data_IF_061384538351
#
_entry.id   IF_061384538351
#
_cell.length_a   1.000
_cell.length_b   1.000
_cell.length_c   1.000
_cell.angle_alpha   90.00
_cell.angle_beta   90.00
_cell.angle_gamma   90.00
#
_symmetry.space_group_name_H-M   'P 1'
#
loop_
_entity.id
_entity.type
_entity.pdbx_description
1 polymer ?
#
# COMPACT_ATOMS: atom_id res chain seq x y z
N UNK A 1 5.61 19.64 -0.19
CA UNK A 1 4.07 20.58 0.12
C UNK A 1 3.44 19.86 -0.72
N UNK A 2 4.00 19.26 -2.33
CA UNK A 2 2.49 18.72 -3.21
C UNK A 2 1.86 17.40 -2.85
N UNK A 3 2.73 16.53 -2.32
CA UNK A 3 2.30 15.00 -1.63
C UNK A 3 1.87 14.69 -0.36
N UNK A 4 1.65 15.97 0.53
CA UNK A 4 0.68 16.34 1.63
C UNK A 4 -0.33 16.55 1.08
N UNK A 5 -0.92 17.32 0.06
CA UNK A 5 -1.79 18.33 -0.36
C UNK A 5 -2.52 17.01 -0.80
N UNK A 6 -1.77 16.18 -1.47
CA UNK A 6 -2.71 15.15 -2.35
C UNK A 6 -3.29 14.15 -1.80
N UNK A 7 -2.51 13.72 -0.55
CA UNK A 7 -2.91 13.02 0.81
C UNK A 7 -3.88 13.44 1.51
N UNK A 8 -4.12 15.05 1.61
CA UNK A 8 -5.03 15.89 2.76
C UNK A 8 -6.67 16.11 2.31
N UNK A 9 -6.98 14.90 1.21
CA UNK A 9 -8.46 14.79 1.13
C UNK A 9 -9.25 13.93 1.69
N UNK A 10 -8.61 12.49 2.07
CA UNK A 10 -9.06 11.06 2.27
C UNK A 10 -9.03 10.47 3.71
N UNK A 11 -9.70 11.01 5.09
CA UNK A 11 -9.11 10.87 6.26
C UNK A 11 -10.14 10.35 6.85
N UNK A 12 -10.70 9.27 7.52
CA UNK A 12 -11.11 8.11 8.51
C UNK A 12 -10.69 6.71 9.03
N UNK A 13 -11.50 6.38 9.84
CA UNK A 13 -11.57 4.78 10.14
C UNK A 13 -10.39 4.26 11.39
N UNK A 14 -10.36 3.14 11.57
CA UNK A 14 -9.50 1.95 12.18
C UNK A 14 -8.17 1.56 11.42
N UNK A 15 -7.45 0.34 11.36
CA UNK A 15 -7.17 0.27 10.26
C UNK A 15 -6.61 -1.59 10.76
N UNK A 16 -7.22 -1.74 9.79
CA UNK A 16 -7.24 -3.35 10.21
C UNK A 16 -5.93 -4.24 8.42
N UNK A 17 -5.12 -4.71 9.02
CA UNK A 17 -3.94 -5.54 8.17
C UNK A 17 -4.49 -6.95 8.12
N UNK A 18 -5.31 -7.39 7.28
CA UNK A 18 -5.72 -8.77 7.30
C UNK A 18 -4.74 -8.69 6.00
N UNK A 19 -4.07 -10.01 6.25
CA UNK A 19 -2.76 -10.29 5.59
C UNK A 19 -3.94 -11.66 4.80
N UNK A 20 -4.51 -11.71 4.11
CA UNK A 20 -4.58 -12.67 3.09
C UNK A 20 -3.51 -13.16 2.11
N UNK A 21 -2.85 -13.58 3.13
CA UNK A 21 -1.92 -14.70 2.08
C UNK A 21 -2.16 -15.76 1.56
N UNK A 22 -2.98 -15.52 0.43
CA UNK A 22 -3.10 -16.75 -0.80
C UNK A 22 -1.96 -16.08 -2.12
N UNK A 23 -1.38 -17.07 -2.55
CA UNK A 23 -0.65 -16.88 -3.58
C UNK A 23 -0.97 -16.24 -4.62
N UNK A 24 -0.10 -16.16 -5.76
CA UNK A 24 -0.37 -15.64 -6.71
C UNK A 24 -1.41 -15.36 -7.73
N UNK A 25 -2.30 -16.61 -7.46
CA UNK A 25 -3.88 -16.08 -8.17
C UNK A 25 -5.10 -15.46 -7.16
N UNK A 26 -4.89 -14.75 -6.12
CA UNK A 26 -5.77 -13.88 -5.77
C UNK A 26 -6.10 -13.01 -6.27
N UNK A 27 -7.24 -13.18 -7.37
CA UNK A 27 -8.21 -11.96 -7.90
C UNK A 27 -8.67 -10.66 -6.88
N UNK A 28 -7.30 -9.82 -6.50
CA UNK A 28 -8.07 -8.36 -6.03
C UNK A 28 -8.46 -7.82 -6.55
N UNK A 29 -8.49 -7.76 -7.85
CA UNK A 29 -9.07 -7.07 -9.03
C UNK A 29 -10.83 -7.31 -9.24
N UNK A 30 -11.19 -8.46 -8.52
CA UNK A 30 -12.29 -9.17 -8.89
C UNK A 30 -13.68 -8.38 -8.09
N UNK A 31 -14.83 -8.09 -8.91
CA UNK A 31 -15.76 -6.38 -8.50
C UNK A 31 -16.08 -7.26 -6.88
N UNK A 32 -15.75 -9.07 -6.20
CA UNK A 32 -16.26 -9.19 -5.40
C UNK A 32 -15.64 -9.18 -4.23
N UNK A 33 -14.00 -9.37 -4.51
CA UNK A 33 -12.95 -8.98 -3.67
C UNK A 33 -13.05 -7.51 -3.27
N UNK A 34 -13.19 -6.47 -3.86
CA UNK A 34 -13.71 -4.73 -3.81
C UNK A 34 -15.11 -4.97 -2.70
N UNK A 35 -15.97 -5.65 -2.92
CA UNK A 35 -17.10 -5.73 -2.13
C UNK A 35 -16.97 -6.16 -0.87
N UNK A 36 -16.40 -7.45 -0.69
CA UNK A 36 -15.86 -7.69 0.62
C UNK A 36 -14.74 -6.90 1.52
N UNK A 37 -14.30 -6.05 0.67
CA UNK A 37 -13.12 -5.09 1.22
C UNK A 37 -13.84 -3.91 2.09
N UNK A 38 -14.71 -3.34 1.31
CA UNK A 38 -16.01 -2.57 1.63
C UNK A 38 -16.83 -3.20 3.02
N UNK A 39 -17.18 -4.49 2.86
CA UNK A 39 -18.06 -4.84 3.93
C UNK A 39 -17.38 -5.46 5.17
N UNK A 40 -16.00 -5.32 4.77
CA UNK A 40 -14.81 -5.81 6.07
C UNK A 40 -14.23 -4.26 6.77
N UNK A 41 -14.25 -3.61 5.84
CA UNK A 41 -13.74 -1.96 6.38
C UNK A 41 -15.31 -1.36 7.28
N UNK A 42 -16.61 -1.28 6.69
CA UNK A 42 -17.82 -0.94 6.87
C UNK A 42 -18.15 -1.86 8.75
N UNK A 43 -17.57 -2.89 8.89
CA UNK A 43 -18.01 -4.28 9.86
C UNK A 43 -17.03 -3.58 10.88
N UNK A 44 -15.93 -3.63 10.49
CA UNK A 44 -14.81 -3.83 11.38
C UNK A 44 -14.22 -2.20 11.38
N UNK A 45 -14.67 -1.12 11.25
CA UNK A 45 -14.61 0.34 11.21
C UNK A 45 -13.34 0.54 11.02
N UNK A 46 -12.67 -0.39 10.09
CA UNK A 46 -11.56 0.24 10.02
C UNK A 46 -11.09 0.33 8.26
N UNK A 47 -10.26 0.78 8.30
CA UNK A 47 -9.15 1.01 6.72
C UNK A 47 -8.61 -0.40 6.70
N UNK A 48 -9.24 -0.58 4.96
CA UNK A 48 -8.75 -2.21 4.80
C UNK A 48 -8.17 -1.68 3.30
N UNK A 49 -6.78 -2.41 3.48
CA UNK A 49 -5.67 -2.39 2.26
C UNK A 49 -5.64 -3.63 1.60
N UNK A 50 -6.04 -3.86 0.51
CA UNK A 50 -5.96 -4.97 -0.23
C UNK A 50 -4.51 -5.03 -1.31
N UNK A 51 -3.45 -5.53 -1.27
CA UNK A 51 -2.74 -5.60 -1.96
C UNK A 51 -2.35 -6.50 -3.17
N UNK A 52 -2.35 -6.44 -4.51
CA UNK A 52 -2.11 -7.48 -5.52
C UNK A 52 -1.04 -6.49 -7.05
N UNK A 53 -2.12 -6.69 -8.16
CA UNK A 53 -0.99 -6.10 -9.57
C UNK A 53 -1.83 -4.29 -9.06
N UNK A 54 -2.71 -4.26 -8.40
CA UNK A 54 -3.12 -3.02 -8.06
C UNK A 54 -3.08 -3.36 -6.17
N UNK A 55 -2.93 -1.92 -5.59
CA UNK A 55 -3.32 -1.73 -4.29
C UNK A 55 -4.29 -1.04 -4.27
N UNK A 56 -5.71 -1.77 -3.54
CA UNK A 56 -6.77 -0.74 -3.09
C UNK A 56 -6.96 -0.60 -1.67
N UNK A 57 -7.09 0.71 -1.28
CA UNK A 57 -7.35 1.44 0.13
C UNK A 57 -9.05 1.90 -0.01
N UNK A 58 -9.38 1.31 1.23
CA UNK A 58 -11.23 1.37 1.39
C UNK A 58 -10.91 1.87 2.86
N UNK A 59 -11.72 3.11 2.94
CA UNK A 59 -12.02 3.66 4.26
C UNK A 59 -13.18 3.73 4.77
N UNK A 60 -13.58 3.22 5.73
CA UNK A 60 -15.37 3.08 6.30
C UNK A 60 -16.00 4.24 6.84
N UNK A 61 -15.28 5.59 6.70
CA UNK A 61 -16.07 6.39 6.77
C UNK A 61 -16.35 7.05 5.18
N UNK A 62 -15.86 6.27 4.30
CA UNK A 62 -16.19 6.85 2.81
C UNK A 62 -16.12 5.75 1.67
N UNK A 63 -16.60 4.48 2.43
CA UNK A 63 -16.13 3.12 1.54
C UNK A 63 -16.77 2.91 0.17
N UNK A 64 -17.31 3.78 -0.53
CA UNK A 64 -17.38 5.11 -1.78
C UNK A 64 -16.45 5.22 -3.01
N UNK A 65 -15.44 6.11 -2.00
CA UNK A 65 -13.91 6.43 -2.69
C UNK A 65 -13.15 5.41 -2.03
N UNK A 66 -12.89 4.64 -3.55
CA UNK A 66 -11.68 3.96 -3.07
C UNK A 66 -10.28 4.81 -3.55
N UNK A 67 -9.39 4.32 -3.36
CA UNK A 67 -8.07 5.03 -3.86
C UNK A 67 -7.64 3.53 -3.98
N UNK A 68 -6.82 3.31 -5.60
CA UNK A 68 -6.14 2.53 -6.26
C UNK A 68 -4.22 2.76 -6.27
N UNK A 69 -3.81 2.16 -5.57
CA UNK A 69 -2.42 2.67 -6.76
C UNK A 69 -1.79 1.33 -7.38
N UNK A 70 -1.58 2.14 -8.74
CA UNK A 70 -0.98 1.35 -10.10
C UNK A 70 0.34 1.26 -10.16
N UNK A 71 1.10 0.84 -8.30
CA UNK A 71 2.60 0.75 -8.28
C UNK A 71 3.13 -0.86 -8.15
N UNK A 72 4.31 -1.26 -8.16
CA UNK A 72 4.83 -1.88 -7.92
C UNK A 72 5.35 -3.52 -8.94
N UNK A 73 5.78 -4.30 -8.66
CA UNK A 73 6.48 -5.06 -9.60
C UNK A 73 6.68 -6.86 -9.36
N UNK A 74 6.46 -7.40 -10.94
CA UNK A 74 6.22 -8.83 -10.26
C UNK A 74 7.13 -10.03 -9.13
N UNK A 75 8.21 -9.40 -9.80
CA UNK A 75 9.58 -9.60 -8.22
C UNK A 75 9.06 -9.87 -7.23
N UNK A 76 8.14 -8.55 -6.99
CA UNK A 76 8.23 -8.66 -5.25
C UNK A 76 7.12 -9.58 -4.77
N UNK A 77 6.86 -10.59 -6.10
CA UNK A 77 6.36 -11.92 -5.41
C UNK A 77 6.89 -12.87 -5.83
N UNK A 78 7.98 -12.75 -6.00
CA UNK A 78 9.44 -13.78 -5.95
C UNK A 78 10.00 -13.70 -4.89
N UNK A 79 10.44 -13.05 -3.66
CA UNK A 79 10.33 -12.57 -2.53
C UNK A 79 9.95 -12.78 -1.47
N UNK A 80 10.69 -13.67 -0.21
CA UNK A 80 9.32 -14.17 0.80
C UNK A 80 9.62 -12.96 1.76
N UNK A 81 8.62 -12.88 2.35
CA UNK A 81 8.93 -11.84 3.29
C UNK A 81 8.13 -10.55 2.93
N UNK A 82 8.14 -10.07 1.85
CA UNK A 82 8.10 -8.86 1.78
C UNK A 82 6.85 -8.17 1.48
N UNK A 83 5.33 -8.77 1.59
CA UNK A 83 4.30 -8.60 2.27
C UNK A 83 4.21 -8.67 3.80
N UNK A 84 4.89 -9.38 4.55
CA UNK A 84 5.73 -9.25 5.77
C UNK A 84 5.78 -7.84 6.14
N UNK A 85 7.09 -7.59 5.74
CA UNK A 85 7.89 -5.82 5.66
C UNK A 85 6.79 -5.20 5.47
N UNK A 86 5.76 -5.26 4.06
CA UNK A 86 5.32 -4.21 4.50
C UNK A 86 4.30 -3.46 5.35
N UNK A 87 3.59 -4.83 6.22
CA UNK A 87 2.90 -4.51 7.02
C UNK A 87 3.43 -3.94 8.46
N UNK A 88 4.43 -4.25 8.31
CA UNK A 88 5.57 -3.61 9.43
C UNK A 88 5.72 -1.85 9.26
N UNK A 89 5.69 -1.86 7.58
CA UNK A 89 6.07 -0.55 7.37
C UNK A 89 4.96 0.24 7.22
N UNK A 90 3.54 -0.48 6.90
CA UNK A 90 2.20 0.09 7.60
C UNK A 90 2.03 0.89 9.04
N UNK A 91 2.54 -0.30 9.91
CA UNK A 91 2.47 0.22 11.19
C UNK A 91 3.36 1.16 11.95
N UNK A 92 4.67 1.38 11.45
CA UNK A 92 5.32 2.10 11.32
C UNK A 92 4.65 4.16 10.80
N UNK A 93 4.17 3.93 9.57
CA UNK A 93 3.44 4.52 9.44
C UNK A 93 2.82 5.02 10.25
N UNK A 94 1.58 4.66 10.50
CA UNK A 94 0.19 4.20 11.23
C UNK A 94 0.98 4.94 13.23
N UNK A 95 1.81 4.67 13.81
CA UNK A 95 2.84 5.22 14.35
C UNK A 95 2.97 6.68 14.31
N UNK A 96 2.84 7.39 13.50
CA UNK A 96 3.12 8.60 13.50
C UNK A 96 1.96 9.09 12.93
N UNK A 97 0.71 8.90 13.45
CA UNK A 97 -0.74 9.71 13.00
C UNK A 97 -0.96 10.22 14.09
N UNK A 98 -0.60 9.60 15.56
CA UNK A 98 -1.35 9.84 17.06
C UNK A 98 -2.84 9.10 17.06
N UNK A 99 -3.14 9.80 17.66
CA UNK A 99 -4.58 9.90 18.30
C UNK A 99 -5.83 10.75 16.90
N UNK A 100 -5.23 10.94 15.84
CA UNK A 100 -6.01 11.52 14.67
C UNK A 100 -6.31 10.08 13.76
N UNK A 101 -7.12 10.00 14.21
CA UNK A 101 -7.93 8.04 13.29
C UNK A 101 -7.80 9.11 11.40
N UNK A 102 -8.24 10.17 11.32
CA UNK A 102 -8.33 10.85 10.24
C UNK A 102 -7.00 10.37 9.55
N UNK A 103 -5.91 10.48 9.99
CA UNK A 103 -4.94 10.86 9.19
C UNK A 103 -4.15 9.08 8.95
N UNK A 104 -4.92 8.03 9.58
CA UNK A 104 -4.79 6.22 9.57
C UNK A 104 -4.67 6.25 7.78
N UNK A 105 -5.94 6.26 7.38
CA UNK A 105 -5.67 6.14 5.89
C UNK A 105 -4.37 6.79 5.23
N UNK A 106 -4.44 7.43 5.23
CA UNK A 106 -3.16 8.44 4.48
C UNK A 106 -1.99 7.46 5.15
N UNK A 107 -1.44 6.98 6.45
CA UNK A 107 -0.56 6.65 6.61
C UNK A 107 -0.34 5.65 6.27
N UNK A 108 -1.92 5.00 6.10
CA UNK A 108 -1.50 3.50 5.55
C UNK A 108 -1.08 3.36 3.95
N UNK A 109 -1.81 4.30 2.92
CA UNK A 109 -1.76 4.81 1.37
C UNK A 109 -0.19 5.59 1.20
N UNK A 110 0.66 6.38 2.27
CA UNK A 110 2.07 6.59 2.01
C UNK A 110 2.88 4.59 2.69
N UNK A 111 2.50 4.23 3.00
CA UNK A 111 3.51 3.09 3.33
C UNK A 111 3.08 1.99 2.29
N UNK A 112 1.82 1.63 1.73
CA UNK A 112 1.88 1.01 -0.19
C UNK A 112 2.57 1.84 -1.27
N UNK A 113 2.41 3.37 -1.34
CA UNK A 113 3.21 3.93 -2.22
C UNK A 113 4.31 3.92 -2.24
N UNK A 114 5.32 4.10 -0.48
CA UNK A 114 6.61 3.85 -0.95
C UNK A 114 7.22 2.64 -1.22
N UNK A 115 6.58 0.90 -0.36
CA UNK A 115 6.96 0.05 -0.44
C UNK A 115 6.59 -0.16 -2.31
N UNK A 116 5.49 0.25 -2.60
CA UNK A 116 5.46 -0.25 -4.40
C UNK A 116 6.21 0.61 -5.31
N UNK A 117 6.57 1.88 -4.85
CA UNK A 117 7.55 2.33 -5.84
C UNK A 117 9.23 1.96 -5.46
N UNK A 118 9.52 1.72 -4.49
CA UNK A 118 10.90 1.33 -3.76
C UNK A 118 10.61 -0.14 -5.04
N UNK A 119 10.10 -1.04 -4.87
CA UNK A 119 9.83 -2.14 -5.47
C UNK A 119 10.24 -1.99 -6.74
N UNK A 120 9.23 -1.11 -7.89
CA UNK A 120 9.85 -0.70 -8.80
C UNK A 120 11.10 -0.05 -8.91
N UNK A 121 11.78 0.91 -8.54
CA UNK A 121 13.31 1.31 -8.35
C UNK A 121 14.18 0.05 -8.31
N UNK A 122 13.98 -0.90 -7.24
CA UNK A 122 15.19 -2.25 -7.13
C UNK A 122 15.01 -2.96 -8.35
N UNK A 123 13.66 -3.31 -9.03
CA UNK A 123 13.65 -4.07 -9.96
C UNK A 123 14.22 -3.72 -11.08
N UNK A 124 14.40 -1.76 -11.41
CA UNK A 124 14.77 -1.72 -12.64
C UNK A 124 16.32 -2.13 -12.28
N UNK A 125 16.81 -2.04 -11.89
CA UNK A 125 18.23 -2.58 -11.51
C UNK A 125 18.92 -4.30 -10.89
N UNK A 126 17.77 -4.89 -11.37
CA UNK A 126 17.94 -6.44 -10.74
C UNK A 126 17.78 -7.35 -11.63
N UNK A 127 18.28 -8.64 -11.59
CA UNK A 127 18.96 -9.45 -12.57
C UNK A 127 17.67 -10.83 -12.01
N UNK A 128 17.37 -10.57 -11.08
CA UNK A 128 16.62 -11.30 -10.38
C UNK A 128 15.90 -11.67 -8.77
N UNK A 129 15.90 -12.38 -8.32
CA UNK A 129 14.67 -12.65 -6.85
C UNK A 129 16.13 -12.17 -5.66
N UNK A 130 17.01 -12.89 -5.92
CA UNK A 130 18.09 -12.59 -4.81
C UNK A 130 18.68 -10.97 -4.73
N UNK A 131 18.86 -10.40 -5.89
CA UNK A 131 19.30 -8.85 -6.18
C UNK A 131 18.60 -7.91 -5.99
N UNK A 132 17.22 -8.53 -5.75
CA UNK A 132 15.99 -7.92 -6.23
C UNK A 132 15.43 -7.54 -4.53
N UNK A 133 15.75 -8.57 -3.55
CA UNK A 133 15.62 -8.50 -2.57
C UNK A 133 16.78 -7.47 -1.31
N UNK A 134 17.86 -7.46 -2.03
CA UNK A 134 18.57 -6.71 -1.44
C UNK A 134 18.65 -4.94 -2.01
N UNK A 135 18.64 -5.07 -3.49
CA UNK A 135 18.48 -3.41 -3.81
C UNK A 135 16.76 -2.98 -3.14
N UNK A 136 15.75 -3.55 -2.88
CA UNK A 136 14.61 -3.51 -2.38
C UNK A 136 14.69 -2.51 -1.61
N UNK A 137 15.64 -3.46 -0.19
CA UNK A 137 15.88 -3.05 1.10
C UNK A 137 16.46 -1.62 0.69
N UNK A 138 17.75 -1.59 -0.30
CA UNK A 138 18.47 -0.37 -0.48
C UNK A 138 17.52 0.68 -0.77
N UNK A 139 16.53 0.58 -1.50
CA UNK A 139 15.42 1.53 -2.26
C UNK A 139 15.21 1.91 -1.34
N UNK A 140 14.34 1.04 -0.11
CA UNK A 140 13.34 1.67 0.83
C UNK A 140 14.17 2.22 1.79
N UNK A 141 14.91 2.13 1.78
CA UNK A 141 16.14 3.11 2.60
C UNK A 141 16.31 3.97 2.64
N UNK A 142 16.36 4.61 0.96
CA UNK A 142 16.87 5.39 0.16
C UNK A 142 15.88 6.45 -0.38
N UNK A 143 14.80 5.81 -0.58
CA UNK A 143 13.63 6.69 -1.64
C UNK A 143 12.98 7.90 -0.85
N UNK A 144 13.03 8.58 -2.44
CA UNK A 144 12.84 10.48 -1.66
C UNK A 144 11.35 10.67 -1.65
N UNK A 145 10.72 11.73 -1.35
CA UNK A 145 10.02 12.50 -1.88
C UNK A 145 9.98 12.88 -3.64
N UNK A 146 10.92 13.29 -3.91
CA UNK A 146 11.59 13.21 -5.49
C UNK A 146 10.42 11.76 -6.25
N UNK A 147 11.29 10.89 -5.94
CA UNK A 147 11.06 9.59 -6.19
C UNK A 147 9.20 9.51 -6.29
N UNK A 148 8.71 9.74 -5.07
CA UNK A 148 7.25 9.11 -5.37
C UNK A 148 6.53 10.05 -5.62
N UNK A 149 7.06 11.44 -6.82
CA UNK A 149 6.52 12.47 -6.92
C UNK A 149 6.42 12.39 -8.63
N UNK A 150 7.36 11.32 -9.47
CA UNK A 150 7.77 11.14 -10.39
C UNK A 150 7.08 9.67 -10.62
N UNK A 151 6.68 9.11 -10.06
CA UNK A 151 6.32 7.79 -10.02
C UNK A 151 4.77 7.39 -9.69
N UNK A 152 4.51 7.76 -8.49
CA UNK A 152 3.22 7.63 -8.00
C UNK A 152 2.02 7.58 -8.66
N UNK A 153 1.28 6.48 -9.39
CA UNK A 153 0.35 6.15 -9.64
C UNK A 153 -0.88 5.97 -8.53
N UNK A 154 -1.41 7.03 -9.11
CA UNK A 154 -3.05 7.09 -8.01
C UNK A 154 -4.23 6.67 -9.60
N UNK A 155 -4.33 5.69 -9.59
CA UNK A 155 -5.58 5.24 -10.49
C UNK A 155 -6.97 5.90 -10.12
N UNK A 156 -7.62 6.94 -10.81
CA UNK A 156 -9.35 6.63 -10.48
C UNK A 156 -10.07 6.11 -11.09
#
# INVERSE_FOLDING_TARGET
MALATMLKQHSGGKVSTDICGKGPESKVESAAAIGHAKDLALCSGSVVAMTGKNDFIVDPSNPSLMIQLGNGHPLMTKVTGIGCALSASVAAFLALTKSDENKRRIACLTALAVSSVAGELAAAESRGPGTFAVAYLDKLATISEEDLEKRLKILN
#
